data_IF_662170450149
#
_entry.id   IF_662170450149
#
_cell.length_a   1.000
_cell.length_b   1.000
_cell.length_c   1.000
_cell.angle_alpha   90.00
_cell.angle_beta   90.00
_cell.angle_gamma   90.00
#
_symmetry.space_group_name_H-M   'P 1'
#
loop_
_entity.id
_entity.type
_entity.pdbx_description
1 polymer ?
#
# COMPACT_ATOMS: atom_id res chain seq x y z
N UNK A 1 -17.84 22.65 2.56
CA UNK A 1 -18.48 21.64 3.54
C UNK A 1 -18.94 20.26 2.34
N UNK A 2 -18.50 20.20 1.28
CA UNK A 2 -18.99 18.94 0.48
C UNK A 2 -18.13 17.94 0.20
N UNK A 3 -16.96 18.14 0.65
CA UNK A 3 -15.69 17.14 0.20
C UNK A 3 -15.76 16.34 1.35
N UNK A 4 -16.03 16.86 3.32
CA UNK A 4 -15.82 16.50 4.28
C UNK A 4 -17.02 15.57 4.37
N UNK A 5 -18.15 15.35 3.98
CA UNK A 5 -19.24 14.36 3.96
C UNK A 5 -18.97 13.38 3.39
N UNK A 6 -18.17 13.28 1.75
CA UNK A 6 -18.13 12.15 1.30
C UNK A 6 -17.31 11.60 1.67
N UNK A 7 -16.14 11.88 2.79
CA UNK A 7 -15.76 10.62 4.04
C UNK A 7 -16.28 10.29 4.74
N UNK A 8 -17.26 10.74 5.59
CA UNK A 8 -17.93 9.97 6.31
C UNK A 8 -18.52 8.98 5.83
N UNK A 9 -19.42 9.01 4.90
CA UNK A 9 -20.18 8.24 3.96
C UNK A 9 -18.93 6.96 4.15
N UNK A 10 -17.74 7.08 3.54
CA UNK A 10 -16.91 5.66 3.52
C UNK A 10 -16.62 5.30 5.22
N UNK A 11 -17.01 5.38 5.72
CA UNK A 11 -17.04 4.89 7.41
C UNK A 11 -18.30 4.73 8.24
N UNK A 12 -19.02 5.17 7.20
CA UNK A 12 -20.94 4.64 7.95
C UNK A 12 -21.15 3.04 8.54
N UNK A 13 -21.75 2.62 8.99
CA UNK A 13 -22.00 1.43 9.56
C UNK A 13 -20.92 0.51 9.98
N UNK A 14 -19.91 1.29 10.49
CA UNK A 14 -18.64 0.38 11.43
C UNK A 14 -18.49 0.88 12.30
N UNK A 15 -18.40 -0.51 13.33
CA UNK A 15 -18.62 -0.45 14.74
C UNK A 15 -17.53 0.61 15.66
N UNK A 16 -16.12 1.04 14.81
CA UNK A 16 -15.47 1.70 15.40
C UNK A 16 -15.49 2.86 14.83
N UNK A 17 -14.91 4.05 15.87
CA UNK A 17 -15.28 5.40 15.36
C UNK A 17 -13.85 5.50 13.79
N UNK A 18 -13.80 6.62 12.96
CA UNK A 18 -13.34 6.71 11.60
C UNK A 18 -11.87 7.17 12.20
N UNK A 19 -11.92 7.85 12.84
CA UNK A 19 -10.19 8.08 13.47
C UNK A 19 -9.31 6.65 13.59
N UNK A 20 -9.99 5.71 14.71
CA UNK A 20 -9.41 4.49 14.80
C UNK A 20 -8.94 4.04 13.71
N UNK A 21 -9.76 3.94 12.77
CA UNK A 21 -9.51 2.89 12.00
C UNK A 21 -8.55 3.77 10.55
N UNK A 22 -8.58 5.43 10.47
CA UNK A 22 -7.75 6.29 9.93
C UNK A 22 -6.28 5.32 10.49
N UNK A 23 -6.17 5.56 11.69
CA UNK A 23 -4.87 5.18 12.67
C UNK A 23 -4.26 4.02 12.20
N UNK A 24 -5.15 3.06 12.56
CA UNK A 24 -4.44 2.05 12.22
C UNK A 24 -4.35 1.73 11.01
N UNK A 25 -4.75 2.06 9.64
CA UNK A 25 -4.50 1.84 8.44
C UNK A 25 -3.34 3.32 8.06
N UNK A 26 -3.10 3.94 8.78
CA UNK A 26 -1.89 4.45 8.40
C UNK A 26 -0.95 3.93 8.94
N UNK A 27 -0.90 4.02 10.51
CA UNK A 27 0.27 3.37 10.79
C UNK A 27 0.70 1.67 10.46
N UNK A 28 -0.05 1.14 9.26
CA UNK A 28 0.54 -0.31 8.73
C UNK A 28 0.77 0.44 7.58
N UNK A 29 1.09 1.45 6.76
CA UNK A 29 1.09 1.36 5.42
C UNK A 29 2.56 2.27 5.99
N UNK A 30 2.72 3.07 7.11
CA UNK A 30 3.88 4.09 7.27
C UNK A 30 4.92 3.27 7.91
N UNK A 31 4.61 2.38 8.73
CA UNK A 31 5.78 1.64 9.28
C UNK A 31 5.75 -0.36 9.41
N UNK A 32 6.67 -0.68 9.60
CA UNK A 32 6.94 -1.72 9.64
C UNK A 32 6.31 -2.67 10.47
N UNK A 33 5.10 -2.51 10.82
CA UNK A 33 4.36 -3.00 12.05
C UNK A 33 3.31 -4.06 11.46
N UNK A 34 3.18 -4.42 12.35
CA UNK A 34 2.69 -6.66 11.73
C UNK A 34 1.05 -5.95 12.50
N UNK A 35 -0.19 -6.80 11.65
CA UNK A 35 -0.99 -6.62 11.95
C UNK A 35 -1.63 -7.02 13.49
N UNK A 36 -0.76 -7.53 13.72
CA UNK A 36 -0.67 -8.52 15.87
C UNK A 36 -0.60 -7.44 16.55
N UNK A 37 1.01 -6.80 15.88
CA UNK A 37 1.61 -5.37 16.85
C UNK A 37 0.47 -4.07 16.98
N UNK A 38 -0.42 -4.05 15.69
CA UNK A 38 -1.63 -2.84 15.60
C UNK A 38 -2.31 -3.50 16.32
N UNK A 39 -2.86 -4.70 16.97
CA UNK A 39 -3.78 -5.05 17.78
C UNK A 39 -3.34 -4.84 19.09
N UNK A 40 -2.66 -5.03 19.56
CA UNK A 40 -1.49 -4.81 20.93
C UNK A 40 -1.74 -3.68 21.29
N UNK A 41 -1.00 -2.60 20.91
CA UNK A 41 -1.38 -1.29 20.73
C UNK A 41 -2.75 -0.76 20.68
N UNK A 42 -3.68 -1.23 20.03
CA UNK A 42 -4.88 -0.48 20.18
C UNK A 42 -5.34 -1.24 21.89
N UNK A 43 -5.05 -2.44 22.30
CA UNK A 43 -5.30 -3.21 23.18
C UNK A 43 -5.13 -2.15 24.11
N UNK A 44 -3.76 -1.45 24.42
CA UNK A 44 -2.98 -0.82 25.23
C UNK A 44 -3.90 0.37 25.57
N UNK A 45 -4.60 0.87 24.49
CA UNK A 45 -5.03 2.05 24.38
C UNK A 45 -7.20 1.90 25.20
N UNK A 46 -7.02 0.31 25.53
CA UNK A 46 -8.39 -0.22 25.44
C UNK A 46 -9.37 -0.18 24.37
N UNK A 47 -9.04 -0.64 23.55
CA UNK A 47 -9.98 -0.71 22.05
C UNK A 47 -9.30 -2.35 21.69
N UNK A 48 -10.38 -2.89 22.04
CA UNK A 48 -10.43 -4.80 22.19
C UNK A 48 -10.08 -4.89 20.24
N UNK A 49 -9.23 -4.90 19.76
CA UNK A 49 -9.54 -5.28 18.00
C UNK A 49 -8.65 -6.50 17.60
N UNK A 50 -9.35 -7.70 16.91
CA UNK A 50 -8.93 -8.43 16.41
C UNK A 50 -8.04 -8.09 15.18
N UNK A 51 -6.62 -8.42 14.96
CA UNK A 51 -5.41 -8.59 13.87
C UNK A 51 -6.70 -8.66 12.68
N UNK A 52 -7.32 -9.19 12.49
CA UNK A 52 -8.34 -9.65 10.86
C UNK A 52 -8.83 -8.57 10.92
N UNK A 53 -9.28 -8.23 11.95
CA UNK A 53 -10.78 -6.79 11.60
C UNK A 53 -9.37 -5.42 11.15
N UNK A 54 -8.59 -5.43 11.16
CA UNK A 54 -7.51 -4.48 11.28
C UNK A 54 -7.26 -4.78 9.15
N UNK A 55 -6.73 -6.08 9.09
CA UNK A 55 -6.51 -6.77 8.15
C UNK A 55 -7.53 -6.14 6.40
N UNK A 56 -8.62 -6.38 7.61
CA UNK A 56 -9.63 -6.45 6.50
C UNK A 56 -10.33 -4.96 6.39
N UNK A 57 -9.82 -4.09 7.18
CA UNK A 57 -10.04 -2.50 7.06
C UNK A 57 -8.90 -1.97 6.25
N UNK A 58 -7.49 -1.92 6.29
CA UNK A 58 -6.87 -1.87 5.12
C UNK A 58 -6.69 -2.57 4.10
N UNK A 59 -7.11 -3.29 3.84
CA UNK A 59 -7.69 -4.09 2.23
C UNK A 59 -8.80 -3.27 1.83
N UNK A 60 -9.62 -2.93 2.53
CA UNK A 60 -10.66 -2.07 2.20
C UNK A 60 -10.52 -0.35 2.20
N UNK A 61 -9.37 0.06 2.50
CA UNK A 61 -9.92 1.66 2.51
C UNK A 61 -8.00 2.03 1.64
N UNK A 62 -6.96 0.90 1.64
CA UNK A 62 -5.89 1.04 1.08
C UNK A 62 -5.98 2.04 -0.61
N UNK A 63 -7.22 1.85 -1.40
CA UNK A 63 -7.11 2.03 -2.08
C UNK A 63 -7.05 3.51 -2.23
N UNK A 64 -8.26 4.10 -1.14
CA UNK A 64 -8.82 5.31 -1.09
C UNK A 64 -7.51 6.41 -0.36
N UNK A 65 -6.95 5.79 0.58
CA UNK A 65 -5.36 6.29 0.86
C UNK A 65 -4.84 6.76 -0.14
N UNK A 66 -4.63 5.61 -1.09
CA UNK A 66 -3.45 5.50 -1.67
C UNK A 66 -3.92 6.83 -3.29
N UNK A 67 -5.05 6.98 -3.10
CA UNK A 67 -5.70 7.64 -4.52
C UNK A 67 -5.41 9.69 -3.88
N UNK A 68 -5.72 9.35 -2.61
CA UNK A 68 -5.52 10.48 -1.97
C UNK A 68 -4.38 11.08 -1.37
N UNK A 69 -3.14 10.18 -1.02
CA UNK A 69 -1.88 10.48 -1.15
C UNK A 69 -1.20 10.75 -2.61
N UNK A 70 -1.57 10.45 -3.43
CA UNK A 70 -0.83 10.36 -4.88
C UNK A 70 -1.11 11.60 -5.34
N UNK A 71 -2.40 12.64 -4.73
CA UNK A 71 -2.54 14.14 -5.33
C UNK A 71 -1.42 15.20 -4.22
N UNK A 72 -0.26 14.05 -3.51
CA UNK A 72 0.52 15.10 -2.08
C UNK A 72 1.72 14.37 -3.14
N UNK A 73 1.73 13.36 -4.15
CA UNK A 73 2.93 12.81 -4.34
C UNK A 73 3.76 13.49 -5.76
N UNK A 74 5.08 14.06 -5.54
CA UNK A 74 6.09 14.82 -6.23
C UNK A 74 5.61 13.90 -7.78
N UNK A 75 5.88 14.39 -8.72
CA UNK A 75 6.29 13.28 -10.22
C UNK A 75 7.43 12.83 -10.06
N UNK A 76 7.59 11.51 -10.54
CA UNK A 76 9.43 11.06 -10.64
C UNK A 76 10.12 11.74 -11.59
N UNK A 77 11.50 11.75 -11.34
CA UNK A 77 12.48 12.37 -11.97
C UNK A 77 12.36 11.95 -13.72
N UNK A 78 12.97 12.29 -14.51
CA UNK A 78 13.12 12.06 -16.27
C UNK A 78 14.32 10.92 -15.94
N UNK A 79 15.02 10.65 -14.93
CA UNK A 79 15.50 9.24 -15.35
C UNK A 79 15.29 8.10 -14.20
N UNK A 80 14.98 6.79 -14.53
CA UNK A 80 14.92 5.98 -13.13
C UNK A 80 15.53 4.69 -13.56
N UNK A 81 15.47 3.46 -12.56
CA UNK A 81 16.58 2.66 -12.74
C UNK A 81 15.95 1.37 -12.31
N UNK A 82 15.66 0.05 -12.84
CA UNK A 82 15.26 -1.27 -12.12
C UNK A 82 15.76 -1.64 -11.38
N UNK A 83 15.87 -2.15 -10.09
CA UNK A 83 16.13 -2.94 -9.34
C UNK A 83 15.47 -4.35 -9.24
N UNK A 84 16.17 -5.89 -8.98
CA UNK A 84 15.70 -6.58 -8.80
C UNK A 84 16.49 -7.12 -7.88
N UNK A 85 15.22 -7.94 -7.36
CA UNK A 85 15.19 -8.42 -5.98
C UNK A 85 14.70 -9.61 -5.66
N UNK A 86 15.24 -10.74 -4.64
CA UNK A 86 14.13 -12.06 -4.55
C UNK A 86 13.61 -11.98 -3.56
N UNK A 87 12.43 -12.15 -3.79
CA UNK A 87 11.19 -12.35 -2.29
C UNK A 87 10.69 -13.72 -2.23
N UNK A 88 10.46 -14.35 -0.99
CA UNK A 88 9.96 -14.98 -0.86
C UNK A 88 8.32 -14.81 -0.69
N UNK A 89 7.23 -15.12 -1.59
CA UNK A 89 5.45 -15.34 -1.22
C UNK A 89 5.49 -17.11 -0.79
N UNK A 90 4.69 -16.79 0.01
CA UNK A 90 4.08 -17.92 -0.11
C UNK A 90 4.83 -19.38 -0.11
N UNK A 91 6.22 -19.40 0.41
CA UNK A 91 7.28 -20.41 0.14
C UNK A 91 7.87 -20.13 -1.07
N UNK A 92 7.24 -19.53 -2.36
CA UNK A 92 7.86 -19.87 -3.54
C UNK A 92 8.84 -18.68 -3.35
N UNK A 93 10.21 -18.38 -4.20
CA UNK A 93 10.64 -17.56 -4.61
C UNK A 93 10.15 -16.86 -5.97
N UNK A 94 9.89 -15.49 -5.96
CA UNK A 94 9.51 -14.78 -6.57
C UNK A 94 10.15 -13.32 -6.75
N UNK A 95 10.59 -12.62 -8.36
CA UNK A 95 11.20 -11.28 -8.97
C UNK A 95 10.55 -10.40 -8.47
N UNK A 96 10.71 -9.43 -7.66
CA UNK A 96 9.97 -8.43 -7.35
C UNK A 96 11.48 -7.12 -8.10
N UNK A 97 10.49 -6.66 -9.30
CA UNK A 97 11.13 -5.52 -10.16
C UNK A 97 10.99 -4.37 -9.20
N UNK A 98 11.61 -3.34 -9.59
CA UNK A 98 11.33 -1.94 -8.99
C UNK A 98 12.04 -1.02 -9.45
N UNK A 99 10.64 -0.20 -10.35
CA UNK A 99 11.65 1.02 -10.90
C UNK A 99 11.48 2.20 -9.80
N UNK A 100 13.21 2.81 -9.83
CA UNK A 100 13.08 3.70 -9.11
C UNK A 100 13.87 5.19 -9.44
N UNK A 101 13.25 6.62 -9.31
CA UNK A 101 14.19 7.29 -9.82
C UNK A 101 15.54 7.65 -9.26
N UNK A 102 16.33 8.81 -9.83
CA UNK A 102 17.37 9.06 -9.70
C UNK A 102 17.54 9.51 -7.87
N UNK A 103 16.48 10.14 -7.10
CA UNK A 103 16.59 10.08 -5.80
C UNK A 103 16.03 9.27 -4.92
N UNK A 104 15.84 8.15 -5.46
CA UNK A 104 15.41 6.52 -4.44
C UNK A 104 13.96 6.36 -4.43
N UNK A 105 13.57 7.26 -5.02
CA UNK A 105 11.51 7.28 -4.69
C UNK A 105 11.42 6.18 -5.64
N UNK A 106 10.37 4.94 -5.13
CA UNK A 106 9.86 4.01 -6.17
C UNK A 106 9.02 4.49 -7.53
N UNK A 107 9.09 4.34 -7.91
CA UNK A 107 7.97 4.90 -9.38
C UNK A 107 6.69 3.76 -9.25
N UNK A 108 7.35 2.24 -9.50
CA UNK A 108 6.47 1.10 -9.57
C UNK A 108 6.94 -0.05 -9.43
N UNK A 109 6.63 -1.26 -8.86
CA UNK A 109 6.88 -2.46 -8.51
C UNK A 109 6.04 -3.70 -9.35
N UNK A 110 6.54 -4.58 -9.93
CA UNK A 110 6.10 -5.91 -10.77
C UNK A 110 6.71 -7.02 -9.62
N UNK A 111 5.76 -8.08 -9.99
CA UNK A 111 6.42 -9.51 -9.28
C UNK A 111 6.25 -10.22 -10.21
N UNK A 112 7.20 -11.18 -10.65
CA UNK A 112 7.22 -12.40 -11.79
C UNK A 112 7.54 -13.36 -11.24
N UNK A 113 7.26 -14.92 -11.25
CA UNK A 113 7.61 -16.40 -11.41
C UNK A 113 8.94 -16.23 -11.80
N UNK A 114 9.01 -15.89 -13.21
CA UNK A 114 9.79 -15.80 -14.08
C UNK A 114 11.19 -14.90 -14.17
N UNK A 115 12.31 -14.97 -14.16
CA UNK A 115 12.90 -13.86 -14.46
C UNK A 115 13.48 -13.91 -15.74
N UNK A 116 13.16 -12.25 -16.28
CA UNK A 116 13.21 -11.74 -17.49
C UNK A 116 13.57 -10.40 -17.30
N UNK A 117 14.44 -9.66 -17.08
CA UNK A 117 14.75 -8.16 -17.04
C UNK A 117 14.51 -7.30 -18.01
N UNK A 118 14.23 -7.95 -19.25
CA UNK A 118 14.53 -6.67 -20.24
C UNK A 118 13.45 -6.58 -21.18
N UNK A 119 11.85 -7.66 -20.58
CA UNK A 119 10.60 -7.57 -20.52
C UNK A 119 9.94 -7.03 -19.49
N UNK A 120 10.28 -6.69 -18.32
CA UNK A 120 10.03 -6.00 -17.42
C UNK A 120 10.54 -5.05 -17.40
N UNK A 121 11.58 -4.29 -18.03
CA UNK A 121 11.74 -3.09 -18.08
C UNK A 121 10.91 -2.67 -19.16
N UNK A 122 10.82 -3.09 -20.04
CA UNK A 122 9.90 -2.41 -21.20
C UNK A 122 8.60 -1.98 -20.46
N UNK A 123 8.09 -3.07 -19.87
CA UNK A 123 6.40 -3.29 -19.48
C UNK A 123 5.99 -2.57 -18.21
N UNK A 124 7.34 -2.38 -17.15
CA UNK A 124 7.10 -1.03 -16.26
C UNK A 124 7.05 0.10 -17.16
N UNK A 125 6.94 0.60 -17.81
CA UNK A 125 6.71 1.75 -18.72
C UNK A 125 5.67 1.68 -19.67
N UNK A 126 4.79 0.79 -19.72
CA UNK A 126 3.75 0.87 -20.61
C UNK A 126 2.36 1.45 -20.23
N UNK A 127 1.59 2.85 -19.89
CA UNK A 127 0.36 2.80 -18.88
C UNK A 127 -0.58 2.11 -19.18
N UNK A 128 -0.53 1.46 -20.65
CA UNK A 128 -1.70 0.53 -21.51
C UNK A 128 -1.62 -1.11 -21.01
N UNK A 129 -0.46 -1.41 -19.89
CA UNK A 129 -0.34 -2.58 -20.07
C UNK A 129 -1.23 -3.39 -18.47
N UNK A 130 -2.30 -3.43 -19.10
CA UNK A 130 -3.36 -3.96 -17.65
C UNK A 130 -3.29 -4.45 -16.40
N UNK A 131 -3.65 -3.17 -15.63
CA UNK A 131 -3.81 -3.00 -14.56
C UNK A 131 -4.96 -4.42 -14.00
N UNK A 132 -4.53 -5.31 -13.15
CA UNK A 132 -5.41 -6.12 -12.30
C UNK A 132 -6.54 -5.21 -10.89
#
# INVERSE_FOLDING_TARGET
>A
MSKVKDIDRLFNGRHFDREVIILCVRWYLRYKLSFRDLAEMMAERSLSLVHTTIMRRVKCYTSEFVKRCNRFAVAAGQSWRVDETYVRIRGQWTYLYRAVDREGKTIDFRLSTRRDVLQQRHSLFDPTAARP
#
